data_IF_754902926604
#
_entry.id   IF_754902926604
#
_cell.length_a   1.000
_cell.length_b   1.000
_cell.length_c   1.000
_cell.angle_alpha   90.00
_cell.angle_beta   90.00
_cell.angle_gamma   90.00
#
_symmetry.space_group_name_H-M   'P 1'
#
loop_
_entity.id
_entity.type
_entity.pdbx_description
1 polymer ?
#
# COMPACT_ATOMS: atom_id res chain seq x y z
N UNK A 1 -30.27 8.01 3.26
CA UNK A 1 -29.55 6.80 2.41
C UNK A 1 -30.41 7.19 0.65
N UNK A 2 -31.62 7.15 0.48
CA UNK A 2 -31.77 7.29 -1.25
C UNK A 2 -31.31 8.61 -1.79
N UNK A 3 -31.35 9.66 -1.10
CA UNK A 3 -30.89 10.71 -1.20
C UNK A 3 -29.58 10.96 -1.67
N UNK A 4 -28.79 10.05 -0.87
CA UNK A 4 -26.85 10.25 -0.49
C UNK A 4 -26.44 9.58 -1.81
N UNK A 5 -27.06 8.14 -2.02
CA UNK A 5 -26.60 7.07 -3.01
C UNK A 5 -26.91 7.94 -4.47
N UNK A 6 -28.34 8.29 -4.23
CA UNK A 6 -28.60 8.52 -5.46
C UNK A 6 -28.09 10.05 -6.24
N UNK A 7 -27.46 10.88 -5.08
CA UNK A 7 -26.73 11.59 -5.68
C UNK A 7 -25.16 11.15 -5.99
N UNK A 8 -24.54 10.63 -5.07
CA UNK A 8 -23.38 9.69 -5.79
C UNK A 8 -23.42 9.04 -7.20
N UNK A 9 -24.62 8.62 -7.26
CA UNK A 9 -24.99 7.48 -8.36
C UNK A 9 -24.69 8.66 -9.73
N UNK A 10 -25.74 9.96 -9.73
CA UNK A 10 -25.96 10.90 -10.51
C UNK A 10 -24.41 11.62 -10.95
N UNK A 11 -23.83 12.35 -9.89
CA UNK A 11 -22.11 12.70 -9.92
C UNK A 11 -21.56 11.37 -10.66
N UNK A 12 -21.29 10.20 -10.73
CA UNK A 12 -20.41 9.26 -11.10
C UNK A 12 -20.85 9.24 -12.55
N UNK A 13 -22.11 9.20 -13.07
CA UNK A 13 -22.98 9.56 -14.67
C UNK A 13 -21.86 10.48 -15.10
N UNK A 14 -22.54 11.63 -14.53
CA UNK A 14 -21.80 12.95 -14.98
C UNK A 14 -20.40 12.80 -15.21
N UNK A 15 -20.07 12.55 -14.50
CA UNK A 15 -18.07 12.12 -14.82
C UNK A 15 -17.83 11.05 -15.92
N UNK A 16 -18.50 10.31 -15.96
CA UNK A 16 -18.53 8.97 -17.07
C UNK A 16 -19.06 9.58 -18.55
N UNK A 17 -20.23 10.39 -18.57
CA UNK A 17 -20.23 11.06 -19.33
C UNK A 17 -19.83 12.07 -20.15
N UNK A 18 -18.87 13.06 -19.30
CA UNK A 18 -17.17 14.28 -19.22
C UNK A 18 -15.79 13.09 -20.07
N UNK A 19 -16.16 11.71 -19.55
CA UNK A 19 -15.20 11.34 -19.88
C UNK A 19 -14.90 10.82 -21.19
N UNK A 20 -16.17 10.00 -21.62
CA UNK A 20 -16.34 9.29 -22.88
C UNK A 20 -16.54 11.06 -23.98
N UNK A 21 -17.14 11.68 -23.49
CA UNK A 21 -16.80 12.87 -24.60
C UNK A 21 -15.07 13.69 -24.48
N UNK A 22 -14.89 13.44 -23.89
CA UNK A 22 -13.22 13.86 -23.79
C UNK A 22 -12.66 13.16 -24.61
N UNK A 23 -12.87 11.69 -25.26
CA UNK A 23 -12.19 11.06 -25.81
C UNK A 23 -11.10 11.12 -27.05
N UNK A 24 -11.83 12.13 -27.83
CA UNK A 24 -11.01 12.94 -29.06
C UNK A 24 -9.66 13.47 -28.40
N UNK A 25 -9.63 13.97 -27.34
CA UNK A 25 -8.66 14.64 -26.79
C UNK A 25 -7.32 13.76 -26.30
N UNK A 26 -7.66 12.37 -26.20
CA UNK A 26 -7.13 11.14 -25.14
C UNK A 26 -6.47 10.53 -26.34
N UNK A 27 -4.66 10.94 -25.86
CA UNK A 27 -3.40 10.61 -27.17
C UNK A 27 -3.77 8.90 -26.46
N UNK A 28 -4.02 7.95 -27.40
CA UNK A 28 -3.58 6.62 -27.21
C UNK A 28 -2.26 6.08 -26.21
N UNK A 29 -1.96 5.51 -25.00
CA UNK A 29 -0.56 5.54 -25.18
C UNK A 29 -0.44 3.61 -25.81
N UNK A 30 0.83 3.37 -25.65
CA UNK A 30 1.03 1.91 -26.31
C UNK A 30 0.76 1.03 -25.17
N UNK A 31 0.42 0.19 -25.40
CA UNK A 31 -0.25 -0.71 -24.25
C UNK A 31 1.58 -1.86 -23.88
N UNK A 32 1.73 -1.37 -22.74
CA UNK A 32 3.05 -2.20 -22.42
C UNK A 32 2.19 -3.20 -21.64
N UNK A 33 2.91 -4.68 -21.65
CA UNK A 33 2.80 -5.94 -21.33
C UNK A 33 1.84 -6.04 -20.29
N UNK A 34 1.62 -6.71 -18.69
CA UNK A 34 1.14 -6.68 -18.01
C UNK A 34 2.31 -7.19 -17.34
N UNK A 35 2.45 -6.62 -15.90
CA UNK A 35 3.94 -7.29 -14.64
C UNK A 35 3.21 -8.34 -14.68
N UNK A 36 2.08 -8.71 -14.23
CA UNK A 36 1.68 -9.67 -13.22
C UNK A 36 1.36 -10.77 -13.98
N UNK A 37 1.76 -10.84 -15.79
CA UNK A 37 1.95 -12.00 -16.36
C UNK A 37 3.26 -12.36 -16.63
N UNK A 38 4.15 -11.65 -16.54
CA UNK A 38 5.70 -12.11 -16.41
C UNK A 38 5.85 -12.98 -15.14
N UNK A 39 5.55 -11.96 -14.07
CA UNK A 39 5.77 -13.16 -12.83
C UNK A 39 4.88 -14.50 -12.80
N UNK A 40 3.91 -14.53 -13.33
CA UNK A 40 3.03 -16.36 -13.69
C UNK A 40 3.89 -16.58 -14.82
N UNK A 41 4.56 -16.20 -15.65
CA UNK A 41 5.32 -17.25 -16.74
C UNK A 41 6.70 -17.79 -15.54
N UNK A 42 7.49 -16.98 -14.76
CA UNK A 42 8.57 -17.18 -14.08
C UNK A 42 8.20 -18.40 -13.14
N UNK A 43 7.14 -18.30 -12.41
CA UNK A 43 6.30 -19.58 -11.80
C UNK A 43 6.21 -20.75 -12.48
N UNK A 44 5.52 -20.53 -13.93
CA UNK A 44 5.51 -21.62 -14.72
C UNK A 44 6.51 -22.54 -15.08
N UNK A 45 7.28 -21.39 -15.88
CA UNK A 45 8.62 -21.74 -16.63
C UNK A 45 9.41 -22.50 -15.36
N UNK A 46 9.89 -22.11 -14.23
CA UNK A 46 10.04 -22.40 -13.18
C UNK A 46 9.63 -24.13 -12.42
N UNK A 47 8.56 -24.37 -12.35
CA UNK A 47 7.91 -25.07 -12.11
C UNK A 47 8.13 -26.31 -13.15
N UNK A 48 7.79 -25.89 -14.33
CA UNK A 48 7.87 -27.35 -15.91
C UNK A 48 9.37 -27.53 -15.82
N UNK A 49 10.59 -26.84 -15.04
CA UNK A 49 11.91 -26.82 -15.10
C UNK A 49 12.22 -27.36 -14.21
N UNK A 50 11.62 -28.04 -13.09
CA UNK A 50 11.96 -28.30 -11.47
C UNK A 50 12.76 -29.69 -11.71
N UNK A 51 12.75 -30.17 -12.55
CA UNK A 51 13.47 -31.81 -12.62
C UNK A 51 15.10 -31.23 -13.69
N UNK A 52 15.08 -30.52 -13.57
CA UNK A 52 16.74 -29.64 -14.33
C UNK A 52 17.60 -29.49 -13.22
N UNK A 53 18.48 -29.23 -13.51
CA UNK A 53 20.19 -28.73 -12.61
C UNK A 53 20.37 -27.38 -12.73
N UNK A 54 20.29 -26.46 -12.31
CA UNK A 54 20.92 -24.70 -11.81
C UNK A 54 22.72 -25.14 -12.82
N UNK A 55 22.64 -23.76 -13.91
CA UNK A 55 24.03 -24.49 -14.47
C UNK A 55 24.46 -23.09 -13.79
N UNK A 56 25.71 -23.90 -13.43
CA UNK A 56 26.93 -22.84 -12.93
C UNK A 56 27.70 -21.64 -14.33
N UNK A 57 27.07 -21.86 -15.73
CA UNK A 57 27.52 -21.29 -17.07
C UNK A 57 26.48 -20.18 -17.21
N UNK A 58 26.86 -19.43 -17.80
CA UNK A 58 26.02 -17.83 -17.86
C UNK A 58 25.60 -17.58 -19.33
N UNK A 59 26.20 -18.81 -20.14
CA UNK A 59 25.50 -19.39 -21.14
C UNK A 59 24.41 -19.77 -21.97
N UNK A 60 23.96 -20.87 -20.37
CA UNK A 60 23.26 -21.52 -20.45
C UNK A 60 21.66 -21.03 -20.25
N UNK A 61 21.85 -19.30 -20.10
CA UNK A 61 20.42 -18.28 -19.04
C UNK A 61 20.21 -17.47 -20.90
N UNK A 62 19.00 -17.08 -20.73
CA UNK A 62 18.26 -16.26 -21.57
C UNK A 62 17.96 -14.88 -21.37
N UNK A 63 19.02 -13.87 -21.98
CA UNK A 63 19.11 -12.26 -21.38
C UNK A 63 17.76 -11.63 -21.82
N UNK A 64 16.84 -12.13 -22.80
CA UNK A 64 15.88 -11.33 -23.23
C UNK A 64 16.59 -10.50 -24.48
N UNK A 65 15.28 -9.94 -25.42
CA UNK A 65 15.88 -9.50 -26.53
C UNK A 65 16.02 -7.98 -26.48
N UNK A 66 15.97 -7.50 -25.25
CA UNK A 66 15.56 -6.07 -24.87
C UNK A 66 17.36 -5.00 -24.07
N UNK A 67 18.02 -5.46 -24.58
CA UNK A 67 19.24 -4.38 -24.26
C UNK A 67 20.58 -4.57 -25.30
N UNK A 68 20.87 -3.76 -25.69
CA UNK A 68 22.51 -4.13 -26.81
C UNK A 68 23.05 -4.50 -26.17
N UNK A 69 23.98 -5.53 -26.56
CA UNK A 69 25.04 -5.87 -26.43
C UNK A 69 26.55 -5.25 -25.67
N UNK A 70 25.68 -4.37 -24.72
CA UNK A 70 27.07 -3.37 -23.93
C UNK A 70 27.13 -3.42 -22.63
N UNK A 71 26.15 -4.16 -21.87
CA UNK A 71 25.70 -4.41 -20.46
C UNK A 71 26.42 -5.94 -20.09
N UNK A 72 26.93 -5.91 -19.19
CA UNK A 72 27.78 -6.85 -18.69
C UNK A 72 26.55 -8.14 -18.39
N UNK A 73 26.93 -9.59 -19.09
CA UNK A 73 26.34 -10.68 -18.92
C UNK A 73 25.76 -11.02 -17.21
N UNK A 74 24.74 -10.42 -16.75
CA UNK A 74 23.82 -10.65 -15.92
C UNK A 74 24.35 -12.51 -15.41
N UNK A 75 24.76 -13.10 -14.75
CA UNK A 75 24.56 -14.04 -13.64
C UNK A 75 23.26 -13.59 -12.91
N UNK A 76 22.41 -14.89 -12.99
CA UNK A 76 21.03 -15.10 -11.80
C UNK A 76 21.50 -15.20 -10.53
N UNK A 77 21.00 -14.36 -9.73
CA UNK A 77 21.03 -14.08 -7.87
C UNK A 77 21.14 -15.35 -7.70
N UNK A 78 22.39 -15.93 -6.49
CA UNK A 78 22.18 -17.19 -5.63
C UNK A 78 20.91 -17.30 -4.97
N UNK A 79 20.19 -16.11 -4.23
CA UNK A 79 19.42 -16.20 -3.80
C UNK A 79 17.89 -16.61 -4.38
N UNK A 80 16.97 -17.82 -3.83
CA UNK A 80 16.03 -18.23 -4.65
C UNK A 80 16.22 -18.67 -5.91
N UNK A 81 17.67 -19.38 -6.07
CA UNK A 81 17.80 -20.10 -7.06
C UNK A 81 17.09 -20.68 -7.77
N UNK A 82 15.93 -21.72 -7.27
CA UNK A 82 14.89 -22.30 -7.89
C UNK A 82 14.07 -21.47 -8.93
N UNK A 83 14.10 -20.34 -8.81
CA UNK A 83 13.52 -19.40 -9.60
C UNK A 83 14.35 -19.12 -11.09
N UNK A 84 15.75 -19.28 -11.53
CA UNK A 84 16.79 -19.44 -12.03
C UNK A 84 16.23 -20.75 -12.83
N UNK A 85 16.08 -21.43 -12.73
CA UNK A 85 15.63 -22.74 -13.78
C UNK A 85 14.56 -21.78 -15.01
N UNK A 86 13.61 -20.86 -14.43
CA UNK A 86 12.59 -19.82 -15.41
C UNK A 86 13.49 -19.69 -16.59
N UNK A 87 14.59 -18.81 -16.60
CA UNK A 87 15.32 -18.42 -17.83
C UNK A 87 16.46 -19.14 -18.26
N UNK A 88 16.83 -20.90 -17.68
CA UNK A 88 17.62 -21.80 -18.17
C UNK A 88 17.06 -22.61 -19.67
N UNK A 89 18.19 -22.08 -20.63
CA UNK A 89 17.85 -22.53 -22.31
C UNK A 89 17.80 -24.50 -21.88
N UNK A 90 16.61 -25.18 -22.38
CA UNK A 90 16.93 -26.85 -22.26
C UNK A 90 16.89 -26.67 -24.07
N UNK A 91 17.04 -27.72 -24.21
CA UNK A 91 17.17 -28.16 -25.58
C UNK A 91 15.67 -28.62 -26.55
N UNK A 92 14.34 -28.46 -25.38
CA UNK A 92 13.24 -28.82 -26.02
C UNK A 92 12.31 -27.00 -25.98
N UNK A 93 13.48 -26.36 -26.09
CA UNK A 93 12.92 -24.62 -26.17
C UNK A 93 13.41 -24.04 -27.63
N UNK A 94 14.28 -25.31 -27.96
CA UNK A 94 14.84 -24.63 -29.33
C UNK A 94 14.10 -24.64 -30.71
N UNK A 95 13.20 -25.46 -30.58
CA UNK A 95 11.66 -26.21 -31.59
C UNK A 95 10.57 -25.15 -31.03
N UNK A 96 10.63 -24.59 -30.65
CA UNK A 96 8.78 -23.71 -30.36
C UNK A 96 9.25 -23.02 -28.63
N UNK A 97 9.50 -21.40 -29.59
CA UNK A 97 9.83 -20.43 -28.71
C UNK A 97 8.32 -19.68 -27.46
N UNK A 98 8.24 -20.92 -26.78
CA UNK A 98 7.04 -20.75 -25.96
C UNK A 98 7.25 -20.04 -24.68
N UNK A 99 6.90 -18.59 -25.18
CA UNK A 99 7.08 -17.39 -23.76
C UNK A 99 6.65 -18.04 -22.61
N UNK A 100 6.38 -18.97 -22.63
CA UNK A 100 5.69 -19.50 -20.63
C UNK A 100 6.72 -20.41 -20.34
N UNK A 101 7.86 -21.17 -21.21
CA UNK A 101 8.79 -22.14 -21.01
C UNK A 101 10.13 -21.45 -20.47
N UNK A 102 10.20 -20.29 -21.15
CA UNK A 102 11.57 -19.82 -21.01
C UNK A 102 11.11 -18.11 -21.27
N UNK A 103 11.74 -17.17 -19.71
CA UNK A 103 11.56 -16.43 -18.99
C UNK A 103 13.07 -15.43 -19.00
N UNK A 104 12.94 -14.32 -19.47
CA UNK A 104 14.59 -13.27 -19.43
C UNK A 104 15.10 -14.05 -17.73
N UNK A 105 16.42 -13.51 -17.39
CA UNK A 105 17.37 -13.42 -16.51
C UNK A 105 16.40 -12.32 -15.61
N UNK A 106 16.21 -11.04 -16.64
CA UNK A 106 15.69 -9.59 -15.74
C UNK A 106 14.54 -10.10 -15.31
N UNK A 107 13.26 -10.58 -15.88
CA UNK A 107 12.49 -10.83 -15.43
C UNK A 107 12.03 -12.15 -14.19
N UNK A 108 13.05 -12.89 -14.27
CA UNK A 108 13.02 -13.95 -12.84
C UNK A 108 13.93 -12.62 -11.99
N UNK A 109 14.85 -11.76 -12.02
CA UNK A 109 14.77 -11.06 -10.95
C UNK A 109 14.17 -10.26 -10.43
N UNK A 110 13.54 -9.35 -11.39
CA UNK A 110 12.29 -8.68 -10.63
C UNK A 110 11.17 -9.83 -10.05
N UNK A 111 11.30 -10.72 -10.34
CA UNK A 111 10.01 -11.52 -9.60
C UNK A 111 10.87 -11.93 -8.34
N UNK A 112 11.87 -12.21 -8.30
CA UNK A 112 13.15 -12.55 -7.18
C UNK A 112 12.82 -11.19 -5.93
N UNK A 113 12.89 -9.86 -6.66
CA UNK A 113 12.85 -8.71 -6.03
C UNK A 113 11.17 -8.88 -5.26
N UNK A 114 10.32 -8.87 -5.81
CA UNK A 114 8.91 -8.80 -5.25
C UNK A 114 8.93 -9.73 -3.96
N UNK A 115 9.42 -10.87 -4.57
CA UNK A 115 9.12 -12.13 -3.41
C UNK A 115 10.30 -11.36 -1.91
N UNK A 116 11.06 -10.63 -2.28
CA UNK A 116 12.23 -10.04 -0.88
C UNK A 116 11.15 -8.92 -0.14
N UNK A 117 9.84 -8.63 -0.68
CA UNK A 117 9.12 -7.24 -0.48
C UNK A 117 8.41 -8.20 0.25
N UNK A 118 7.59 -9.46 -0.14
CA UNK A 118 6.55 -9.89 0.66
C UNK A 118 6.51 -10.02 2.08
N UNK A 119 7.09 -9.94 2.80
CA UNK A 119 7.62 -9.64 4.07
C UNK A 119 7.22 -8.06 4.33
N UNK A 120 7.50 -7.35 4.33
CA UNK A 120 6.98 -6.45 4.36
C UNK A 120 5.86 -5.68 3.93
N UNK A 121 5.03 -6.05 2.33
CA UNK A 121 4.10 -6.33 1.97
C UNK A 121 3.11 -6.98 3.37
N UNK A 122 3.11 -7.91 3.71
CA UNK A 122 2.68 -8.73 4.85
C UNK A 122 2.37 -8.14 6.22
N UNK A 123 3.69 -7.43 6.51
CA UNK A 123 3.27 -6.73 7.82
C UNK A 123 2.93 -5.20 7.82
N UNK A 124 2.81 -4.45 6.80
CA UNK A 124 1.93 -3.27 5.93
C UNK A 124 0.76 -3.95 6.84
N UNK A 125 0.04 -5.24 6.01
CA UNK A 125 -1.49 -5.81 6.11
C UNK A 125 -1.85 -5.98 7.74
N UNK A 126 -0.56 -6.58 8.40
CA UNK A 126 -1.18 -6.38 10.06
C UNK A 126 -1.49 -4.97 10.94
N UNK A 127 -0.26 -4.34 10.28
CA UNK A 127 -0.27 -2.92 11.39
C UNK A 127 -1.73 -2.14 10.20
N UNK A 128 -2.05 -2.21 9.33
CA UNK A 128 -3.26 -1.61 8.45
C UNK A 128 -4.76 -1.95 9.46
N UNK A 129 -4.29 -3.28 10.17
CA UNK A 129 -5.86 -3.86 10.75
C UNK A 129 -6.61 -3.09 11.95
N UNK A 130 -5.20 -2.73 12.79
CA UNK A 130 -5.75 -1.77 13.70
C UNK A 130 -5.99 -0.21 13.24
N UNK A 131 -5.65 0.53 12.20
CA UNK A 131 -6.91 1.70 11.46
C UNK A 131 -7.96 1.12 11.20
N UNK A 132 -8.03 0.29 10.31
CA UNK A 132 -9.32 -0.27 10.10
C UNK A 132 -10.66 -1.13 10.77
N UNK A 133 -9.96 -1.37 11.72
CA UNK A 133 -11.10 -1.73 12.91
C UNK A 133 -11.17 -0.38 13.84
N UNK A 134 -10.53 0.45 13.75
CA UNK A 134 -10.43 1.85 14.61
C UNK A 134 -11.86 2.66 13.82
N UNK A 135 -11.44 3.06 12.41
CA UNK A 135 -13.04 3.17 11.76
C UNK A 135 -13.99 2.65 11.62
N UNK A 136 -13.88 1.46 12.33
CA UNK A 136 -15.83 1.10 12.15
C UNK A 136 -16.03 1.02 13.60
N UNK A 137 -15.23 0.91 14.68
CA UNK A 137 -15.46 1.00 15.79
C UNK A 137 -15.80 2.03 16.11
N UNK A 138 -15.51 3.43 15.80
CA UNK A 138 -15.05 4.61 16.53
C UNK A 138 -17.10 4.99 15.91
N UNK A 139 -17.27 4.79 14.94
CA UNK A 139 -18.51 5.17 14.64
C UNK A 139 -19.68 4.03 15.54
N UNK A 140 -19.41 2.75 15.86
CA UNK A 140 -20.64 1.99 16.70
C UNK A 140 -20.12 2.86 18.13
N UNK A 141 -19.22 2.96 18.71
CA UNK A 141 -19.14 3.75 20.09
C UNK A 141 -19.59 4.90 19.78
N UNK A 142 -19.73 5.77 18.92
CA UNK A 142 -20.12 7.17 19.11
C UNK A 142 -21.83 6.69 18.69
N UNK A 143 -22.45 5.80 18.11
CA UNK A 143 -23.53 5.50 18.21
C UNK A 143 -24.36 5.40 19.90
N UNK A 144 -23.45 4.77 20.26
CA UNK A 144 -23.70 4.62 21.94
C UNK A 144 -23.30 5.90 23.00
N UNK A 145 -22.92 6.98 22.04
CA UNK A 145 -22.52 8.12 23.29
C UNK A 145 -23.51 8.96 22.63
N UNK A 146 -23.60 10.15 23.77
CA UNK A 146 -24.23 11.50 23.70
C UNK A 146 -23.47 12.39 22.19
N UNK A 147 -24.24 12.43 20.98
CA UNK A 147 -23.76 13.05 20.12
C UNK A 147 -23.93 14.70 20.12
N UNK A 148 -24.81 14.91 21.03
CA UNK A 148 -25.12 16.23 21.20
C UNK A 148 -24.15 17.22 21.18
N UNK A 149 -24.19 18.55 20.55
CA UNK A 149 -23.32 19.46 20.50
C UNK A 149 -23.66 20.86 21.01
N UNK A 150 -23.70 21.54 22.18
CA UNK A 150 -24.48 22.47 22.34
C UNK A 150 -26.27 21.85 22.73
N UNK A 151 -27.10 22.91 22.36
CA UNK A 151 -28.22 22.98 22.69
C UNK A 151 -29.10 21.73 21.61
N UNK A 152 -28.50 22.45 20.09
CA UNK A 152 -29.67 22.26 18.76
C UNK A 152 -28.96 21.26 18.16
N UNK A 153 -27.54 20.97 18.43
CA UNK A 153 -27.59 20.49 17.33
C UNK A 153 -26.38 18.69 17.40
N UNK A 154 -26.98 17.89 16.81
CA UNK A 154 -26.97 16.17 17.09
C UNK A 154 -25.75 16.12 15.84
N UNK A 155 -24.13 15.74 16.19
CA UNK A 155 -23.29 15.14 15.08
C UNK A 155 -23.76 13.78 14.54
N UNK A 156 -23.05 13.64 13.00
CA UNK A 156 -23.91 12.27 12.96
C UNK A 156 -22.58 11.41 13.00
N UNK A 157 -22.73 10.22 13.58
CA UNK A 157 -21.56 9.17 14.38
C UNK A 157 -20.71 9.06 13.23
N UNK A 158 -21.46 8.34 11.84
CA UNK A 158 -20.53 8.61 10.46
C UNK A 158 -19.28 9.85 10.44
N UNK A 159 -20.22 11.21 10.55
CA UNK A 159 -19.05 12.50 9.96
C UNK A 159 -17.48 12.52 11.29
N UNK A 160 -17.69 11.53 12.34
CA UNK A 160 -16.60 11.60 12.95
C UNK A 160 -14.93 11.44 12.22
N UNK A 161 -14.80 10.46 11.49
CA UNK A 161 -13.76 10.58 10.59
C UNK A 161 -13.24 11.52 9.93
N UNK A 162 -14.20 12.92 9.79
CA UNK A 162 -13.85 13.98 9.22
C UNK A 162 -12.61 14.64 10.27
N UNK A 163 -12.90 14.49 11.42
CA UNK A 163 -11.79 14.72 12.38
C UNK A 163 -9.88 14.01 12.19
N UNK A 164 -9.94 12.56 11.63
CA UNK A 164 -9.09 11.88 10.98
C UNK A 164 -8.08 12.80 10.26
N UNK A 165 -9.54 12.80 8.80
CA UNK A 165 -9.10 13.31 7.62
C UNK A 165 -7.95 14.58 7.82
N UNK A 166 -8.80 15.72 8.75
CA UNK A 166 -8.60 17.04 8.95
C UNK A 166 -7.12 17.21 9.46
N UNK A 167 -7.15 15.88 10.44
CA UNK A 167 -5.53 15.72 11.29
C UNK A 167 -4.79 15.24 10.45
N UNK A 168 -5.09 14.46 9.42
CA UNK A 168 -4.31 13.85 8.29
C UNK A 168 -3.44 14.73 7.50
N UNK A 169 -4.69 15.81 7.03
CA UNK A 169 -4.09 17.12 6.13
C UNK A 169 -3.12 18.05 6.63
N UNK A 170 -3.29 18.26 7.70
CA UNK A 170 -2.70 19.36 8.70
C UNK A 170 -1.46 18.83 8.59
N UNK A 171 -1.42 17.78 9.50
CA UNK A 171 0.02 16.97 9.73
C UNK A 171 0.93 16.62 8.55
N UNK A 172 0.17 16.12 7.21
CA UNK A 172 1.09 16.12 6.11
C UNK A 172 2.14 17.77 5.57
N UNK A 173 1.11 18.85 5.39
CA UNK A 173 1.51 19.98 5.45
C UNK A 173 2.55 20.32 6.70
N UNK A 174 2.19 20.10 7.85
CA UNK A 174 3.41 20.62 9.01
C UNK A 174 4.77 19.52 8.97
N UNK A 175 4.17 18.13 8.34
CA UNK A 175 5.42 17.18 8.01
C UNK A 175 6.86 17.78 7.21
N UNK A 176 6.01 18.22 5.56
CA UNK A 176 6.46 18.71 4.78
C UNK A 176 7.37 20.41 5.01
N UNK A 177 6.64 20.80 5.70
CA UNK A 177 6.83 22.56 5.75
C UNK A 177 7.98 22.74 7.22
N UNK A 178 7.85 21.55 8.58
CA UNK A 178 8.24 21.97 9.86
C UNK A 178 9.16 20.95 9.97
N UNK A 179 8.29 19.24 9.81
CA UNK A 179 9.31 18.05 10.47
C UNK A 179 10.34 17.74 9.92
N UNK A 180 10.14 17.71 8.40
CA UNK A 180 11.67 17.32 7.97
C UNK A 180 12.47 17.92 7.52
N UNK A 181 12.23 19.62 7.17
CA UNK A 181 13.22 20.18 7.26
C UNK A 181 14.01 20.16 8.70
N UNK A 182 13.32 20.43 10.07
CA UNK A 182 13.66 20.50 10.85
C UNK A 182 14.58 19.15 11.79
N UNK A 183 14.01 18.15 10.56
CA UNK A 183 14.91 16.42 11.57
C UNK A 183 16.10 16.75 10.48
N UNK A 184 16.06 17.56 9.72
CA UNK A 184 17.61 17.67 8.70
C UNK A 184 18.96 18.55 8.97
N UNK A 185 18.04 19.75 9.89
CA UNK A 185 19.12 20.61 10.34
C UNK A 185 19.64 19.98 11.96
N UNK A 186 18.55 18.93 12.06
CA UNK A 186 19.09 18.23 13.76
C UNK A 186 20.29 17.39 13.27
N UNK A 187 19.71 16.46 12.55
CA UNK A 187 20.41 15.08 12.59
C UNK A 187 21.00 15.26 11.61
N UNK A 188 21.28 16.08 10.06
CA UNK A 188 21.79 16.27 9.51
C UNK A 188 21.68 14.82 8.30
N UNK A 189 20.67 14.44 8.45
CA UNK A 189 20.42 13.02 7.64
C UNK A 189 18.78 13.06 7.42
N UNK A 190 18.32 12.71 6.23
CA UNK A 190 16.85 12.46 5.80
C UNK A 190 16.27 11.22 6.37
N UNK A 191 14.83 12.14 7.03
CA UNK A 191 14.39 10.43 7.28
C UNK A 191 13.91 9.72 6.43
N UNK A 192 14.16 8.21 6.77
CA UNK A 192 13.78 7.07 5.41
C UNK A 192 12.59 6.75 5.53
N UNK A 193 12.17 6.43 4.76
CA UNK A 193 10.42 6.23 4.24
C UNK A 193 10.10 4.99 5.03
N UNK A 194 11.06 4.10 5.46
CA UNK A 194 10.63 2.73 6.34
C UNK A 194 10.75 3.55 7.79
N UNK A 195 11.69 4.66 8.10
CA UNK A 195 11.76 5.00 9.52
C UNK A 195 9.71 5.48 9.68
N UNK A 196 9.76 6.38 8.86
CA UNK A 196 8.45 7.20 8.27
C UNK A 196 7.22 6.26 8.99
N UNK A 197 7.20 4.96 7.74
CA UNK A 197 6.19 3.72 7.86
C UNK A 197 6.44 3.26 9.23
N UNK A 198 7.46 3.06 10.20
CA UNK A 198 7.30 2.77 11.76
C UNK A 198 7.12 3.95 12.62
N UNK A 199 7.24 5.03 12.54
CA UNK A 199 6.76 6.23 13.09
C UNK A 199 5.23 6.04 13.47
N UNK A 200 4.44 6.19 11.79
CA UNK A 200 3.05 6.50 11.89
C UNK A 200 2.36 5.44 12.32
N UNK A 201 2.89 3.90 12.11
CA UNK A 201 2.16 2.38 13.17
C UNK A 201 2.17 2.86 14.85
N UNK A 202 3.48 3.18 15.13
CA UNK A 202 3.41 3.24 16.40
C UNK A 202 2.28 4.65 17.06
N UNK A 203 2.60 5.52 16.15
CA UNK A 203 1.37 6.65 16.37
C UNK A 203 0.03 6.16 16.70
N UNK A 204 -0.18 5.02 15.72
CA UNK A 204 -1.68 4.33 15.01
C UNK A 204 -1.66 3.12 16.46
N UNK A 205 -0.41 2.81 16.96
CA UNK A 205 -0.75 2.28 18.30
C UNK A 205 -1.23 2.79 19.75
N UNK A 206 -0.43 3.73 19.41
CA UNK A 206 -1.17 4.76 20.80
C UNK A 206 -2.41 5.33 20.77
N UNK A 207 -2.92 5.83 19.38
CA UNK A 207 -4.27 5.97 19.05
C UNK A 207 -4.88 4.88 19.28
N UNK A 208 -4.88 3.58 19.27
CA UNK A 208 -5.52 2.33 19.53
C UNK A 208 -6.01 2.32 21.40
N UNK A 209 -4.81 2.54 21.87
CA UNK A 209 -4.47 2.60 23.16
C UNK A 209 -5.24 3.49 24.11
N UNK A 210 -5.14 4.82 23.38
CA UNK A 210 -6.09 5.85 23.80
C UNK A 210 -7.56 5.91 23.16
N UNK A 211 -7.54 5.12 22.75
CA UNK A 211 -9.30 4.52 22.10
C UNK A 211 -9.99 3.26 23.17
N UNK A 212 -8.96 2.34 23.83
CA UNK A 212 -9.36 1.31 24.65
C UNK A 212 -9.69 2.02 25.84
N UNK A 213 -8.71 3.02 26.35
CA UNK A 213 -9.28 3.95 27.32
C UNK A 213 -10.49 4.63 27.57
N UNK A 214 -11.12 5.18 26.23
CA UNK A 214 -11.62 5.84 26.18
C UNK A 214 -12.94 4.95 26.36
N UNK A 215 -12.89 3.71 25.90
CA UNK A 215 -14.14 2.81 26.14
C UNK A 215 -14.53 1.98 26.86
N UNK A 216 -13.61 1.91 27.76
CA UNK A 216 -13.04 1.19 29.28
C UNK A 216 -13.54 2.17 30.25
N UNK A 217 -13.59 3.47 30.05
CA UNK A 217 -14.13 5.39 31.13
C UNK A 217 -15.71 5.03 30.47
N UNK A 218 -16.16 4.76 28.98
CA UNK A 218 -17.80 5.04 28.84
C UNK A 218 -18.35 3.56 29.37
N UNK A 219 -18.09 2.57 29.21
CA UNK A 219 -18.41 1.32 30.05
C UNK A 219 -19.02 1.45 31.44
N UNK A 220 -17.64 2.00 32.09
CA UNK A 220 -18.13 2.24 33.31
C UNK A 220 -19.07 3.74 33.80
N UNK A 221 -19.14 4.49 33.18
CA UNK A 221 -19.79 5.48 33.32
C UNK A 221 -21.82 4.80 32.88
N UNK A 222 -21.93 4.22 31.98
CA UNK A 222 -23.21 3.21 31.13
C UNK A 222 -23.40 2.67 32.67
N UNK A 223 -22.71 1.37 33.84
CA UNK A 223 -22.86 1.13 34.68
C UNK A 223 -23.53 1.95 35.94
N UNK A 224 -23.18 3.29 35.73
CA UNK A 224 -23.60 4.42 36.80
C UNK A 224 -24.52 5.22 36.29
N UNK A 225 -25.09 4.25 34.70
CA UNK A 225 -26.51 5.06 34.18
C UNK A 225 -26.15 6.85 32.99
N UNK A 226 -25.06 6.98 33.40
CA UNK A 226 -24.40 7.94 32.52
C UNK A 226 -23.89 8.01 30.78
N UNK A 227 -24.31 8.85 30.10
CA UNK A 227 -24.07 8.49 28.70
C UNK A 227 -22.79 9.83 29.03
N UNK A 228 -21.51 9.23 28.27
CA UNK A 228 -20.50 9.97 27.60
C UNK A 228 -20.52 10.86 26.30
N UNK A 229 -20.11 12.32 26.33
CA UNK A 229 -19.97 12.64 25.04
C UNK A 229 -19.08 12.26 24.26
N UNK A 230 -19.62 12.25 22.88
CA UNK A 230 -18.68 11.89 21.65
C UNK A 230 -17.51 12.43 21.60
N UNK A 231 -17.07 14.28 22.31
CA UNK A 231 -15.89 14.88 22.17
C UNK A 231 -14.64 13.96 22.98
N UNK A 232 -14.66 12.88 23.48
CA UNK A 232 -14.05 12.00 24.28
C UNK A 232 -13.35 11.12 22.99
N UNK A 233 -13.79 10.88 22.03
CA UNK A 233 -13.83 9.99 20.37
C UNK A 233 -12.45 11.40 19.75
N UNK A 234 -12.32 12.66 20.04
CA UNK A 234 -11.58 13.58 19.68
C UNK A 234 -10.17 12.88 19.57
N UNK A 235 -9.68 12.87 21.19
CA UNK A 235 -8.29 12.71 20.93
C UNK A 235 -7.41 11.22 20.08
N UNK A 236 -8.15 10.10 20.39
CA UNK A 236 -7.72 9.00 19.62
C UNK A 236 -7.95 9.15 18.28
N UNK A 237 -8.95 10.01 17.08
CA UNK A 237 -8.82 10.66 15.86
C UNK A 237 -8.02 11.43 15.52
N UNK A 238 -7.83 12.25 16.60
CA UNK A 238 -6.56 13.18 16.18
C UNK A 238 -5.10 12.17 16.09
N UNK A 239 -4.93 11.56 17.04
CA UNK A 239 -3.82 10.57 17.33
C UNK A 239 -3.87 10.16 15.77
N UNK A 240 -4.76 9.22 15.39
CA UNK A 240 -4.60 8.23 14.33
C UNK A 240 -4.60 9.23 12.94
N UNK A 241 -5.23 10.13 12.60
CA UNK A 241 -4.58 11.39 11.08
C UNK A 241 -3.39 11.28 11.46
N UNK A 242 -2.61 11.90 13.25
CA UNK A 242 -1.28 12.26 12.79
C UNK A 242 -0.53 10.82 12.23
N UNK A 243 -0.83 9.69 13.02
CA UNK A 243 -0.20 8.40 12.40
C UNK A 243 -0.41 8.24 10.42
N UNK A 244 -1.65 8.48 10.37
CA UNK A 244 -1.76 8.28 8.67
C UNK A 244 -0.93 9.19 8.03
N UNK A 245 -0.69 10.74 8.31
CA UNK A 245 0.42 11.11 7.62
C UNK A 245 1.61 11.11 7.61
N UNK A 246 2.20 10.14 8.46
CA UNK A 246 3.61 9.14 8.08
C UNK A 246 3.50 8.22 7.14
N UNK A 247 2.52 7.26 7.74
CA UNK A 247 2.84 6.17 7.24
C UNK A 247 1.95 5.76 5.60
N UNK A 248 0.99 6.64 5.35
CA UNK A 248 0.36 6.24 3.65
C UNK A 248 1.58 7.13 2.85
N UNK A 249 2.06 7.77 2.78
CA UNK A 249 2.98 8.86 1.93
C UNK A 249 4.01 7.28 1.97
N UNK A 250 4.98 7.32 3.12
CA UNK A 250 6.12 6.49 3.77
C UNK A 250 5.89 5.05 2.51
N UNK A 251 4.53 3.78 2.94
CA UNK A 251 4.52 2.90 2.34
C UNK A 251 4.57 3.15 1.00
N UNK A 252 3.89 4.14 0.16
CA UNK A 252 4.02 4.40 -1.25
C UNK A 252 5.44 4.78 -1.45
N UNK A 253 6.08 5.40 -0.96
CA UNK A 253 7.66 5.81 -1.62
C UNK A 253 8.11 4.18 -0.95
N UNK A 254 8.05 3.41 -0.29
CA UNK A 254 9.02 2.24 0.14
C UNK A 254 9.04 1.43 -1.35
N UNK A 255 7.42 1.04 -1.52
CA UNK A 255 7.05 0.24 -2.35
C UNK A 255 7.34 0.60 -3.92
N UNK A 256 7.44 1.77 -4.38
CA UNK A 256 7.80 2.59 -5.77
C UNK A 256 9.61 2.28 -5.51
N UNK A 257 10.32 2.40 -4.44
CA UNK A 257 11.68 2.65 -4.39
C UNK A 257 12.70 1.24 -4.20
N UNK A 258 11.38 0.36 -3.98
CA UNK A 258 12.00 -0.98 -3.64
C UNK A 258 11.79 -1.95 -5.28
N UNK A 259 10.47 -1.66 -5.82
CA UNK A 259 9.69 -2.12 -6.45
C UNK A 259 10.86 -2.05 -8.06
N UNK A 260 11.09 -3.08 -8.97
CA UNK A 260 11.67 -3.12 -10.33
C UNK A 260 11.31 -1.62 -11.24
N UNK A 261 12.11 -1.03 -11.97
CA UNK A 261 11.64 -0.23 -12.78
C UNK A 261 10.99 -0.54 -14.18
N UNK A 262 11.39 -1.36 -14.34
CA UNK A 262 10.47 -2.54 -15.27
C UNK A 262 9.00 -3.27 -15.38
N UNK A 263 8.54 -2.68 -13.99
CA UNK A 263 7.19 -3.50 -13.45
C UNK A 263 6.07 -2.55 -13.30
#
# INVERSE_FOLDING_TARGET
>A
WKLGFGLCAAANLIVFIVFISGKIFYKPEKIMGSPYTSMVRVVVAATMKRKSVVSSREEDYHQGLGKEANTSVLMPSESLSFFNLAALKTKEDGSNHSKWRLCSVQEVEDFKAVLRLLPLWASVIILSTPVAMQMTLTVLQALAMDRGIGSNFKVPAGSLQVISTVSTIAFLIMNSLLVYPMYKKLIRKRLTPLQQVGIGHVITIISMAISAVVEAKRLKKVENGQSMSVLWLFPPLVVVGIGEAFHLPANVAVFYGEFPDSL
#
